data_IF_706017559210
#
_entry.id   IF_706017559210
#
_cell.length_a   1.000
_cell.length_b   1.000
_cell.length_c   1.000
_cell.angle_alpha   90.00
_cell.angle_beta   90.00
_cell.angle_gamma   90.00
#
_symmetry.space_group_name_H-M   'P 1'
#
loop_
_entity.id
_entity.type
_entity.pdbx_description
1 polymer ?
#
# COMPACT_ATOMS: atom_id res chain seq x y z
N UNK A 1 1.93 21.08 -6.35
CA UNK A 1 0.67 20.11 -7.06
C UNK A 1 -0.17 20.33 -7.52
N UNK A 2 -0.83 21.27 -6.50
CA UNK A 2 -2.30 21.91 -6.79
C UNK A 2 -2.25 23.24 -8.34
N UNK A 3 -1.09 23.61 -8.19
CA UNK A 3 -1.16 24.66 -10.01
C UNK A 3 -1.16 23.47 -10.78
N UNK A 4 -0.48 22.44 -10.75
CA UNK A 4 -0.24 21.19 -11.89
C UNK A 4 -1.58 20.48 -12.86
N UNK A 5 -2.54 20.42 -11.44
CA UNK A 5 -3.70 19.99 -11.28
C UNK A 5 -4.46 20.50 -11.99
N UNK A 6 -4.92 22.46 -11.91
CA UNK A 6 -5.41 23.08 -12.47
C UNK A 6 -4.70 23.09 -13.95
N UNK A 7 -3.33 23.24 -14.33
CA UNK A 7 -3.57 23.21 -15.52
C UNK A 7 -3.82 22.44 -16.64
N UNK A 8 -3.65 20.72 -16.04
CA UNK A 8 -3.86 19.88 -16.17
C UNK A 8 -5.61 19.75 -16.83
N UNK A 9 -6.50 19.96 -15.58
CA UNK A 9 -7.94 19.52 -15.91
C UNK A 9 -8.71 21.01 -16.18
N UNK A 10 -8.14 22.28 -15.71
CA UNK A 10 -9.02 23.56 -15.64
C UNK A 10 -8.15 24.43 -16.56
N UNK A 11 -7.10 23.88 -17.42
CA UNK A 11 -6.84 24.65 -18.63
C UNK A 11 -6.14 26.06 -17.52
N UNK A 12 -5.78 26.13 -16.64
CA UNK A 12 -5.09 27.32 -16.49
C UNK A 12 -3.48 27.92 -16.99
N UNK A 13 -3.16 28.76 -17.35
CA UNK A 13 -2.33 29.03 -18.10
C UNK A 13 -0.86 28.99 -17.44
N UNK A 14 -0.02 28.03 -17.58
CA UNK A 14 1.44 27.85 -16.60
C UNK A 14 2.50 28.55 -17.71
N UNK A 15 3.07 29.00 -17.13
CA UNK A 15 4.50 29.58 -17.70
C UNK A 15 5.56 28.29 -17.84
N UNK A 16 6.17 28.07 -18.43
CA UNK A 16 7.18 27.27 -18.64
C UNK A 16 8.14 27.40 -17.85
N UNK A 17 8.60 28.48 -17.45
CA UNK A 17 9.84 28.94 -16.77
C UNK A 17 9.40 28.67 -15.15
N UNK A 18 7.87 28.71 -14.85
CA UNK A 18 8.05 28.41 -13.46
C UNK A 18 8.12 26.84 -13.29
N UNK A 19 7.57 26.06 -14.53
CA UNK A 19 7.75 24.68 -14.24
C UNK A 19 9.27 24.31 -14.35
N UNK A 20 10.17 24.70 -14.69
CA UNK A 20 11.73 24.53 -15.08
C UNK A 20 12.53 24.79 -13.63
N UNK A 21 11.88 26.26 -12.76
CA UNK A 21 12.08 26.32 -12.01
C UNK A 21 11.97 25.36 -10.36
N UNK A 22 10.40 24.77 -10.56
CA UNK A 22 9.74 23.62 -10.01
C UNK A 22 10.94 22.25 -10.11
N UNK A 23 10.79 22.00 -11.12
CA UNK A 23 12.10 20.99 -11.07
C UNK A 23 13.41 21.19 -10.67
N UNK A 24 14.06 22.39 -11.08
CA UNK A 24 15.53 22.66 -10.49
C UNK A 24 15.24 22.69 -8.72
N UNK A 25 13.79 22.72 -8.44
CA UNK A 25 14.27 23.20 -6.88
C UNK A 25 13.36 21.50 -6.10
N UNK A 26 12.97 20.30 -7.17
CA UNK A 26 12.69 19.39 -6.85
C UNK A 26 12.78 18.51 -8.19
N UNK A 27 13.58 17.36 -8.36
CA UNK A 27 13.82 16.82 -9.37
C UNK A 27 12.32 15.68 -9.24
N UNK A 28 11.63 15.31 -8.53
CA UNK A 28 10.65 14.42 -8.02
C UNK A 28 9.21 15.37 -8.17
N UNK A 29 9.40 16.56 -8.93
CA UNK A 29 8.14 17.29 -8.71
C UNK A 29 7.16 17.05 -9.99
N UNK A 30 7.36 15.93 -11.02
CA UNK A 30 6.90 15.44 -12.16
C UNK A 30 6.01 14.63 -11.54
N UNK A 31 6.63 13.73 -10.62
CA UNK A 31 6.26 12.14 -9.77
C UNK A 31 5.13 12.83 -9.21
N UNK A 32 5.44 14.02 -8.11
CA UNK A 32 4.36 14.14 -7.26
C UNK A 32 3.43 14.96 -7.51
N UNK A 33 3.46 15.75 -8.86
CA UNK A 33 2.19 16.19 -9.70
C UNK A 33 1.30 15.20 -9.52
N UNK A 34 1.96 14.10 -10.68
CA UNK A 34 1.01 13.31 -11.04
C UNK A 34 0.52 12.11 -9.87
N UNK A 35 1.20 11.76 -8.70
CA UNK A 35 0.18 10.98 -7.64
C UNK A 35 -0.56 12.12 -7.13
N UNK A 36 -0.24 13.91 -6.70
CA UNK A 36 -2.00 14.24 -6.67
C UNK A 36 -2.87 14.04 -6.94
N UNK A 37 -2.37 14.23 -8.66
CA UNK A 37 -3.71 14.35 -10.05
C UNK A 37 -4.27 13.05 -9.70
N UNK A 38 -3.94 12.14 -9.81
CA UNK A 38 -4.36 11.02 -9.55
C UNK A 38 -5.25 10.28 -8.63
N UNK A 39 -4.82 10.89 -7.03
CA UNK A 39 -5.48 10.82 -5.85
C UNK A 39 -6.65 12.21 -6.12
N UNK A 40 -6.28 13.02 -6.36
CA UNK A 40 -7.55 14.46 -6.99
C UNK A 40 -9.04 14.35 -7.88
N UNK A 41 -8.45 13.15 -8.86
CA UNK A 41 -8.86 12.88 -10.08
C UNK A 41 -9.63 12.03 -9.82
N UNK A 42 -10.09 11.27 -8.55
CA UNK A 42 -11.10 10.29 -8.39
C UNK A 42 -11.89 11.06 -7.64
N UNK A 43 -11.79 12.65 -7.71
CA UNK A 43 -13.70 13.26 -7.24
C UNK A 43 -13.20 13.60 -5.50
N UNK A 44 -12.66 12.85 -5.35
CA UNK A 44 -11.80 13.64 -3.93
C UNK A 44 -11.43 15.07 -3.51
N UNK A 45 -11.77 15.56 -2.22
CA UNK A 45 -10.58 16.60 -2.08
C UNK A 45 -9.30 16.29 -1.34
N UNK A 46 -8.49 16.76 -1.80
CA UNK A 46 -7.45 17.12 -1.31
C UNK A 46 -6.40 18.17 -0.70
N UNK A 47 -5.79 18.27 0.28
CA UNK A 47 -5.18 19.01 0.91
C UNK A 47 -3.68 18.62 1.23
N UNK A 48 -2.83 19.63 0.72
CA UNK A 48 -1.34 19.41 0.50
C UNK A 48 -0.82 20.27 2.08
N UNK A 49 -0.22 19.54 3.07
CA UNK A 49 0.40 19.98 4.20
C UNK A 49 1.37 19.19 4.88
N UNK A 50 2.35 20.00 4.53
CA UNK A 50 3.66 19.65 4.77
C UNK A 50 4.59 18.19 4.43
N UNK A 51 4.42 18.77 3.26
CA UNK A 51 5.23 17.05 2.58
C UNK A 51 4.28 16.20 2.03
N UNK A 52 2.89 15.78 2.39
CA UNK A 52 1.83 14.86 2.51
C UNK A 52 0.71 15.59 2.14
N UNK A 53 -0.74 14.99 2.44
CA UNK A 53 -1.80 14.75 2.16
C UNK A 53 -2.61 14.22 2.49
N UNK A 54 -3.93 15.64 2.86
CA UNK A 54 -5.01 15.12 3.42
C UNK A 54 -6.21 14.70 2.68
N UNK A 55 -6.59 13.60 2.85
CA UNK A 55 -7.91 13.31 1.83
C UNK A 55 -9.27 13.15 2.41
N UNK A 56 -10.34 14.14 1.54
CA UNK A 56 -11.69 13.73 2.17
C UNK A 56 -12.61 12.98 0.95
N UNK A 57 -13.09 11.78 1.10
CA UNK A 57 -14.38 11.53 0.64
C UNK A 57 -15.00 12.60 -0.29
N UNK A 58 -15.61 12.26 -1.11
CA UNK A 58 -16.66 12.96 -2.03
C UNK A 58 -17.69 13.47 -1.59
N UNK A 59 -18.39 13.04 -0.84
CA UNK A 59 -19.18 13.83 0.23
C UNK A 59 -19.15 14.55 1.45
N UNK A 60 -18.02 14.08 1.63
CA UNK A 60 -17.34 15.38 2.65
C UNK A 60 -16.23 16.47 2.19
N UNK A 61 -16.37 17.81 2.90
CA UNK A 61 -15.72 18.64 2.39
C UNK A 61 -14.45 19.26 3.83
N UNK A 62 -13.33 19.61 3.85
CA UNK A 62 -12.49 20.16 5.05
C UNK A 62 -13.15 21.45 5.58
N UNK A 63 -14.00 22.20 5.35
CA UNK A 63 -14.31 22.72 6.19
C UNK A 63 -15.56 22.40 7.22
N UNK A 64 -15.75 20.93 7.23
CA UNK A 64 -17.55 20.41 7.52
C UNK A 64 -16.87 19.39 8.25
N UNK A 65 -15.48 18.67 8.21
CA UNK A 65 -15.39 17.21 8.96
C UNK A 65 -14.02 16.72 8.79
N UNK A 66 -12.97 16.10 9.23
CA UNK A 66 -12.42 15.40 9.43
C UNK A 66 -12.20 14.73 8.22
N UNK A 67 -10.64 14.65 7.46
CA UNK A 67 -10.01 13.79 6.54
C UNK A 67 -10.41 12.45 6.82
N UNK A 68 -10.54 11.93 6.12
CA UNK A 68 -10.15 10.07 5.95
C UNK A 68 -9.36 9.68 5.96
N UNK A 69 -8.63 10.41 5.37
CA UNK A 69 -6.53 9.17 5.17
C UNK A 69 -5.53 10.32 5.48
N UNK A 70 -4.46 10.16 5.46
CA UNK A 70 -3.53 11.01 5.31
C UNK A 70 -2.49 10.31 4.03
N UNK A 71 -2.07 10.59 3.05
CA UNK A 71 -1.66 9.42 2.07
C UNK A 71 -0.17 10.80 1.80
N UNK A 72 0.23 9.97 1.63
CA UNK A 72 1.96 9.82 1.17
C UNK A 72 2.08 9.49 0.12
N UNK A 73 3.16 10.34 -0.50
CA UNK A 73 3.53 9.75 -1.84
C UNK A 73 5.13 8.95 -2.03
N UNK A 74 5.47 8.23 -3.19
CA UNK A 74 6.65 7.92 -3.07
C UNK A 74 6.98 7.48 -4.57
N UNK A 75 8.65 6.85 -5.05
CA UNK A 75 8.23 6.58 -6.16
C UNK A 75 8.90 5.15 -6.13
N UNK A 76 9.28 4.26 -7.69
CA UNK A 76 9.50 2.56 -6.87
C UNK A 76 11.20 2.89 -6.69
N UNK A 77 11.85 3.81 -7.21
CA UNK A 77 12.97 3.52 -6.95
C UNK A 77 13.50 4.31 -5.13
N UNK A 78 12.27 4.60 -4.01
CA UNK A 78 12.53 4.80 -2.88
C UNK A 78 12.58 3.69 -2.14
N UNK A 79 13.43 3.36 -1.37
CA UNK A 79 13.21 2.36 -0.47
C UNK A 79 12.69 3.08 0.78
N UNK A 80 11.78 2.32 1.48
CA UNK A 80 11.00 1.96 2.62
C UNK A 80 11.53 1.40 3.91
N UNK A 81 11.42 2.91 5.42
CA UNK A 81 11.57 2.26 5.94
C UNK A 81 10.36 1.91 6.98
N UNK A 82 10.74 0.48 6.86
CA UNK A 82 8.72 -0.53 7.23
C UNK A 82 8.76 -0.24 9.19
N UNK A 83 9.63 0.16 9.57
CA UNK A 83 9.44 0.94 11.36
C UNK A 83 8.97 2.46 11.34
N UNK A 84 9.29 2.71 10.61
CA UNK A 84 8.68 4.24 10.38
C UNK A 84 7.04 4.61 9.42
N UNK A 85 7.09 3.67 8.26
CA UNK A 85 5.81 2.96 7.86
C UNK A 85 4.81 2.72 9.18
N UNK A 86 4.94 1.39 9.61
CA UNK A 86 4.57 1.05 11.19
C UNK A 86 4.27 1.95 11.96
N UNK A 87 4.61 3.06 12.32
CA UNK A 87 4.86 3.95 13.48
C UNK A 87 3.88 5.21 12.92
N UNK A 88 4.18 5.64 11.83
CA UNK A 88 3.04 6.22 10.74
C UNK A 88 1.31 5.44 10.95
N UNK A 89 1.44 4.44 10.26
CA UNK A 89 0.10 3.77 10.61
C UNK A 89 -0.64 3.65 11.65
N UNK A 90 0.47 3.36 12.49
CA UNK A 90 -0.40 3.17 13.93
C UNK A 90 -0.80 4.64 14.54
N UNK A 91 -0.21 5.66 14.02
CA UNK A 91 0.01 7.04 14.83
C UNK A 91 -1.63 7.71 13.89
N UNK A 92 -1.78 7.22 12.81
CA UNK A 92 -2.95 7.35 12.05
C UNK A 92 -3.98 6.93 12.47
N UNK A 93 -4.31 5.43 12.71
CA UNK A 93 -5.32 4.41 13.46
C UNK A 93 -5.84 4.80 14.62
N UNK A 94 -4.27 5.70 15.68
CA UNK A 94 -4.79 5.91 16.97
C UNK A 94 -6.10 6.91 16.46
N UNK A 95 -5.88 8.04 15.61
CA UNK A 95 -6.68 9.56 15.19
C UNK A 95 -7.94 8.42 13.73
N UNK A 96 -8.34 7.53 14.03
CA UNK A 96 -8.99 7.62 13.14
C UNK A 96 -9.38 7.47 11.76
N UNK A 97 -7.62 7.82 11.32
CA UNK A 97 -7.01 8.12 10.03
C UNK A 97 -7.00 6.83 9.28
N UNK A 98 -7.22 6.78 7.77
CA UNK A 98 -6.27 5.88 6.94
C UNK A 98 -4.76 6.12 6.45
N UNK A 99 -4.05 5.42 6.59
CA UNK A 99 -2.94 5.41 6.26
C UNK A 99 -2.46 4.86 4.32
N UNK A 100 -2.43 5.74 3.43
CA UNK A 100 -2.45 5.54 2.28
C UNK A 100 -0.99 6.14 1.89
N UNK A 101 -0.90 5.39 0.49
CA UNK A 101 0.17 5.70 -0.21
C UNK A 101 0.36 5.94 -1.53
N UNK A 102 0.50 6.78 -2.19
CA UNK A 102 0.81 6.63 -3.79
C UNK A 102 1.94 6.20 -4.34
N UNK A 103 2.54 5.24 -4.97
CA UNK A 103 3.59 5.06 -5.75
C UNK A 103 3.52 5.10 -7.12
N UNK A 104 4.82 5.99 -7.51
CA UNK A 104 4.71 6.51 -8.82
C UNK A 104 5.58 5.37 -9.54
N UNK A 105 5.52 4.76 -10.86
CA UNK A 105 6.74 4.03 -11.55
C UNK A 105 7.26 5.13 -12.28
N UNK A 106 8.34 4.20 -13.33
CA UNK A 106 8.85 5.22 -14.26
C UNK A 106 8.07 5.25 -15.61
N UNK A 107 6.99 4.94 -15.69
CA UNK A 107 6.20 4.67 -16.95
C UNK A 107 4.87 5.91 -16.43
N UNK A 108 5.25 6.60 -15.11
CA UNK A 108 4.41 7.58 -14.97
C UNK A 108 2.61 7.03 -14.39
N UNK A 109 2.92 5.93 -13.94
CA UNK A 109 1.58 5.05 -13.33
C UNK A 109 1.11 5.18 -12.00
N UNK A 110 0.39 5.31 -11.36
CA UNK A 110 0.55 5.46 -10.06
C UNK A 110 -0.82 4.20 -9.38
N UNK A 111 0.12 3.64 -8.23
CA UNK A 111 -0.09 2.66 -7.40
C UNK A 111 -0.83 3.04 -6.13
N UNK A 112 -1.99 3.15 -5.87
CA UNK A 112 -2.69 3.32 -4.09
C UNK A 112 -2.53 1.90 -3.12
N UNK A 113 -1.98 2.63 -2.41
CA UNK A 113 -2.04 1.29 -1.51
C UNK A 113 -2.45 1.78 -0.02
N UNK A 114 -3.11 1.00 0.55
CA UNK A 114 -3.77 1.17 1.74
C UNK A 114 -2.96 0.45 3.00
N UNK A 115 -2.26 0.92 4.06
CA UNK A 115 -1.75 0.12 5.15
C UNK A 115 -2.72 0.01 6.27
N UNK A 116 -2.73 -1.22 6.99
CA UNK A 116 -3.09 -1.03 8.30
C UNK A 116 -2.41 -2.35 8.85
N UNK A 117 -2.64 -1.86 10.04
CA UNK A 117 -2.04 -2.84 11.64
C UNK A 117 -2.86 -4.08 11.66
N UNK A 118 -2.65 -5.34 11.68
CA UNK A 118 -3.27 -6.31 11.59
C UNK A 118 -2.83 -7.12 12.79
N UNK A 119 -3.23 -7.31 14.05
CA UNK A 119 -2.58 -8.24 14.78
C UNK A 119 -3.66 -9.63 14.90
N UNK A 120 -2.18 -10.75 13.97
CA UNK A 120 -3.00 -11.83 14.03
C UNK A 120 -2.71 -12.79 14.99
N UNK A 121 -4.43 -12.94 15.25
CA UNK A 121 -4.82 -13.86 15.94
C UNK A 121 -4.86 -15.08 15.59
N UNK A 122 -3.77 -16.16 15.88
CA UNK A 122 -3.79 -17.68 15.13
C UNK A 122 -4.34 -18.40 16.37
N UNK A 123 -5.11 -19.30 16.21
CA UNK A 123 -5.42 -20.62 16.70
C UNK A 123 -4.24 -22.03 16.53
N UNK A 124 -3.49 -21.23 15.54
CA UNK A 124 -2.33 -22.60 15.15
C UNK A 124 -1.47 -22.59 16.30
N UNK A 125 -1.61 -23.72 17.18
CA UNK A 125 0.01 -24.14 18.06
C UNK A 125 0.81 -23.81 17.30
N UNK A 126 1.57 -23.59 17.66
CA UNK A 126 2.95 -23.56 16.78
C UNK A 126 3.55 -24.93 16.59
N UNK A 127 4.02 -25.23 15.21
CA UNK A 127 4.16 -26.55 14.80
C UNK A 127 5.08 -26.67 16.10
N UNK A 128 5.06 -28.28 16.46
CA UNK A 128 6.13 -28.42 17.24
C UNK A 128 7.41 -28.69 16.89
N UNK A 129 8.91 -28.24 17.78
CA UNK A 129 10.38 -27.78 16.70
C UNK A 129 10.65 -29.07 16.04
N UNK A 130 10.20 -30.14 16.22
CA UNK A 130 10.23 -31.49 15.64
C UNK A 130 9.94 -31.36 14.07
N UNK A 131 11.02 -31.08 13.04
CA UNK A 131 10.37 -30.88 11.91
C UNK A 131 10.59 -31.75 10.82
N UNK A 132 9.51 -31.74 10.08
CA UNK A 132 9.91 -32.26 8.74
C UNK A 132 9.52 -30.39 7.62
N UNK A 133 10.74 -30.26 7.47
CA UNK A 133 10.96 -29.03 6.73
C UNK A 133 10.46 -28.98 5.00
N UNK A 134 9.79 -29.77 4.63
CA UNK A 134 9.66 -29.76 3.57
C UNK A 134 8.05 -30.03 3.24
N UNK A 135 7.64 -30.11 2.35
CA UNK A 135 7.10 -29.24 1.35
C UNK A 135 6.39 -29.60 -0.12
N UNK A 136 6.45 -31.50 0.07
CA UNK A 136 6.50 -31.82 -1.21
C UNK A 136 7.33 -31.40 -2.38
N UNK A 137 6.94 -31.82 -3.47
CA UNK A 137 7.51 -31.56 -5.00
C UNK A 137 6.42 -31.44 -6.21
N UNK A 138 7.28 -29.76 -6.29
CA UNK A 138 5.75 -29.52 -7.45
C UNK A 138 6.09 -30.16 -8.75
N UNK A 139 4.87 -30.54 -9.33
CA UNK A 139 5.04 -30.70 -10.85
C UNK A 139 4.01 -30.09 -11.07
N UNK A 140 3.86 -29.98 -12.66
CA UNK A 140 2.79 -29.71 -13.60
C UNK A 140 1.96 -28.37 -12.82
N UNK A 141 1.93 -27.68 -12.04
CA UNK A 141 1.34 -26.66 -11.09
C UNK A 141 1.06 -27.35 -10.16
N UNK A 142 1.15 -28.66 -9.63
CA UNK A 142 0.58 -29.34 -8.60
C UNK A 142 1.92 -30.00 -7.51
N UNK A 143 1.59 -29.25 -6.11
CA UNK A 143 2.25 -30.36 -5.68
C UNK A 143 1.83 -31.61 -5.24
N UNK A 144 3.11 -32.56 -4.82
CA UNK A 144 2.87 -33.89 -4.35
C UNK A 144 4.02 -34.58 -3.39
N UNK A 145 3.28 -34.69 -2.10
CA UNK A 145 3.78 -35.01 -0.86
C UNK A 145 4.08 -36.71 -1.09
N UNK A 146 5.17 -36.74 -0.62
CA UNK A 146 5.71 -38.55 -0.10
C UNK A 146 4.93 -39.01 1.29
N UNK A 147 5.04 -40.18 1.18
CA UNK A 147 4.02 -41.25 1.94
C UNK A 147 4.52 -40.42 3.61
N UNK A 148 5.56 -40.16 3.59
CA UNK A 148 6.66 -39.75 4.82
C UNK A 148 5.65 -38.73 5.20
N UNK A 149 6.03 -37.09 4.68
CA UNK A 149 5.27 -36.13 5.03
C UNK A 149 4.11 -36.30 5.43
N UNK A 150 3.32 -36.97 4.18
CA UNK A 150 1.35 -37.16 4.69
C UNK A 150 1.51 -37.78 6.10
N UNK A 151 2.46 -39.03 6.41
CA UNK A 151 2.26 -39.46 7.85
C UNK A 151 2.84 -38.30 8.92
N UNK A 152 3.48 -37.53 8.70
CA UNK A 152 3.83 -36.53 9.29
C UNK A 152 2.68 -35.26 10.00
N UNK A 153 2.27 -35.07 8.41
CA UNK A 153 1.15 -33.96 8.61
C UNK A 153 -0.25 -34.52 9.30
N UNK A 154 -0.25 -35.65 8.98
CA UNK A 154 -1.75 -36.74 9.96
C UNK A 154 -1.25 -37.08 11.08
N UNK A 155 0.02 -37.17 11.54
CA UNK A 155 0.15 -37.09 13.43
C UNK A 155 0.26 -35.90 13.95
N UNK A 156 0.16 -34.67 13.05
CA UNK A 156 0.01 -33.41 14.37
C UNK A 156 -1.10 -32.93 13.82
N UNK A 157 -2.12 -32.66 14.95
CA UNK A 157 -2.79 -31.89 15.37
C UNK A 157 -3.27 -30.35 14.85
N UNK A 158 -3.39 -30.77 13.02
CA UNK A 158 -2.70 -28.98 12.73
C UNK A 158 -4.16 -28.75 11.87
N UNK A 159 -4.65 -27.70 12.24
CA UNK A 159 -5.95 -27.52 11.11
C UNK A 159 -5.38 -27.57 9.63
N UNK A 160 -4.08 -27.23 9.42
CA UNK A 160 -4.17 -27.21 7.45
C UNK A 160 -4.47 -28.45 7.27
N UNK A 161 -3.85 -29.92 8.36
CA UNK A 161 -4.56 -31.18 7.52
C UNK A 161 -5.98 -31.21 6.43
N UNK A 162 -6.68 -30.06 6.76
CA UNK A 162 -8.03 -30.36 5.81
C UNK A 162 -8.00 -29.47 4.64
N UNK A 163 -7.08 -28.47 4.75
CA UNK A 163 -6.48 -27.59 3.43
C UNK A 163 -6.01 -28.70 2.03
N UNK A 164 -5.56 -29.72 2.72
CA UNK A 164 -4.46 -30.57 1.86
C UNK A 164 -5.58 -32.31 1.18
N UNK A 165 -6.14 -32.73 2.84
CA UNK A 165 -7.05 -33.49 2.04
C UNK A 165 -7.93 -33.34 0.64
N UNK A 166 -8.38 -32.03 0.12
CA UNK A 166 -9.23 -31.31 0.04
C UNK A 166 -8.76 -30.95 -1.69
N UNK A 167 -7.16 -31.54 -1.71
CA UNK A 167 -6.50 -31.25 -2.86
C UNK A 167 -6.27 -32.72 -3.67
N UNK A 168 -6.48 -33.96 -2.96
CA UNK A 168 -6.50 -35.04 -4.04
C UNK A 168 -7.68 -35.42 -5.01
#
# INVERSE_FOLDING_TARGET
>A
EEVMFCHWHRHVPLEQSWVDDRLIENANFVYKSVAYDVVRSAGEKVVPIDGRWLRWSRESHPSKGDAEAEVRWSTVKEDFDIDELLNWTKSLSEKDLKAEIAIVDDEMDVTMYRLSIIEPEGKLSPATKDKHPQLGIEHLSRQFLRQDELDWINGVENPVTDLFSELN
#
